data_IF_595271697200
#
_entry.id   IF_595271697200
#
_cell.length_a   1.000
_cell.length_b   1.000
_cell.length_c   1.000
_cell.angle_alpha   90.00
_cell.angle_beta   90.00
_cell.angle_gamma   90.00
#
_symmetry.space_group_name_H-M   'P 1'
#
loop_
_entity.id
_entity.type
_entity.pdbx_description
1 polymer ?
#
# COMPACT_ATOMS: atom_id res chain seq x y z
N UNK A 1 40.38 34.89 15.75
CA UNK A 1 40.69 35.21 14.27
C UNK A 1 40.92 33.90 13.70
N UNK A 2 40.62 32.87 12.93
CA UNK A 2 41.29 31.55 12.18
C UNK A 2 40.75 31.78 11.47
N UNK A 3 41.13 32.36 9.96
CA UNK A 3 41.00 32.27 8.50
C UNK A 3 41.10 31.55 8.15
N UNK A 4 39.97 30.27 8.08
CA UNK A 4 40.11 28.91 7.15
C UNK A 4 40.22 29.31 5.63
N UNK A 5 41.50 29.45 4.90
CA UNK A 5 41.83 29.55 3.61
C UNK A 5 41.77 28.23 2.92
N UNK A 6 40.55 27.92 2.43
CA UNK A 6 40.33 26.87 1.90
C UNK A 6 41.47 26.67 0.26
N UNK A 7 42.45 26.24 0.45
CA UNK A 7 43.24 26.10 -1.01
C UNK A 7 42.19 25.82 -2.49
N UNK A 8 42.53 26.50 -3.43
CA UNK A 8 41.68 26.39 -4.42
C UNK A 8 41.23 25.29 -4.87
N UNK A 9 42.55 23.72 -4.84
CA UNK A 9 42.63 22.52 -5.04
C UNK A 9 41.48 21.65 -4.25
N UNK A 10 41.09 22.03 -3.28
CA UNK A 10 39.66 21.48 -2.53
C UNK A 10 38.20 21.88 -3.04
N UNK A 11 37.99 22.78 -3.65
CA UNK A 11 36.69 23.70 -4.27
C UNK A 11 36.59 22.77 -5.38
N UNK A 12 37.76 23.00 -6.70
CA UNK A 12 37.61 21.75 -7.33
C UNK A 12 37.23 20.78 -7.07
N UNK A 13 37.92 19.76 -6.26
CA UNK A 13 37.86 18.50 -6.03
C UNK A 13 36.30 18.32 -5.51
N UNK A 14 35.74 18.91 -4.88
CA UNK A 14 34.18 19.25 -4.67
C UNK A 14 33.10 19.87 -4.96
N UNK A 15 33.72 20.35 -6.33
CA UNK A 15 32.66 20.73 -7.13
C UNK A 15 32.33 19.47 -8.53
N UNK A 16 33.71 19.10 -8.33
CA UNK A 16 33.82 17.27 -9.28
C UNK A 16 32.93 16.63 -8.99
N UNK A 17 32.61 16.46 -7.44
CA UNK A 17 32.03 15.70 -6.87
C UNK A 17 30.83 15.32 -7.06
N UNK A 18 30.12 16.91 -6.30
CA UNK A 18 28.83 17.14 -6.80
C UNK A 18 28.23 17.30 -8.39
N UNK A 19 29.35 17.57 -8.81
CA UNK A 19 28.45 17.40 -10.76
C UNK A 19 28.47 15.65 -10.54
N UNK A 20 29.36 14.94 -10.10
CA UNK A 20 29.06 13.08 -10.18
C UNK A 20 27.96 12.97 -9.89
N UNK A 21 27.88 13.44 -8.76
CA UNK A 21 26.40 12.81 -7.75
C UNK A 21 25.14 13.40 -8.47
N UNK A 22 25.03 14.28 -9.12
CA UNK A 22 23.90 15.01 -10.33
C UNK A 22 23.46 13.93 -11.50
N UNK A 23 24.60 13.71 -11.99
CA UNK A 23 24.30 12.57 -13.18
C UNK A 23 23.43 11.08 -13.07
N UNK A 24 22.43 11.19 -12.50
CA UNK A 24 20.76 10.52 -12.82
C UNK A 24 21.05 10.52 -14.16
N UNK A 25 20.67 9.67 -15.08
CA UNK A 25 20.49 9.56 -16.29
C UNK A 25 19.00 10.17 -16.24
N UNK A 26 19.43 11.47 -17.50
CA UNK A 26 18.35 12.26 -17.86
C UNK A 26 16.76 11.55 -18.15
N UNK A 27 16.72 10.49 -18.74
CA UNK A 27 15.71 9.73 -19.13
C UNK A 27 14.88 9.04 -17.26
N UNK A 28 15.87 8.35 -16.82
CA UNK A 28 15.01 8.26 -15.08
C UNK A 28 14.50 9.60 -14.42
N UNK A 29 15.06 10.44 -14.81
CA UNK A 29 14.56 11.63 -14.58
C UNK A 29 13.09 12.21 -15.55
N UNK A 30 13.11 11.98 -16.35
CA UNK A 30 12.09 12.05 -17.70
C UNK A 30 10.57 11.71 -17.35
N UNK A 31 11.14 10.02 -16.83
CA UNK A 31 10.43 9.22 -17.01
C UNK A 31 9.57 9.00 -15.41
N UNK A 32 10.17 9.68 -14.43
CA UNK A 32 9.66 9.94 -13.26
C UNK A 32 8.55 10.87 -13.22
N UNK A 33 8.95 12.05 -13.57
CA UNK A 33 8.12 13.30 -14.20
C UNK A 33 7.17 13.20 -14.86
N UNK A 34 7.51 12.78 -15.50
CA UNK A 34 6.09 12.13 -16.61
C UNK A 34 5.06 10.97 -16.07
N UNK A 35 5.57 10.44 -14.57
CA UNK A 35 4.58 9.60 -13.92
C UNK A 35 4.17 10.58 -13.05
N UNK A 36 4.61 11.51 -12.37
CA UNK A 36 4.01 12.42 -11.37
C UNK A 36 2.93 13.57 -11.86
N UNK A 37 3.60 13.82 -13.30
CA UNK A 37 2.59 15.07 -14.08
C UNK A 37 1.52 13.98 -14.38
N UNK A 38 0.88 12.65 -14.72
CA UNK A 38 0.23 11.72 -15.05
C UNK A 38 -0.71 11.82 -13.86
N UNK A 39 0.28 11.54 -12.50
CA UNK A 39 -0.43 11.28 -11.68
C UNK A 39 -1.24 12.58 -10.66
N UNK A 40 -0.94 14.00 -11.36
CA UNK A 40 -1.11 14.99 -10.88
C UNK A 40 -2.65 15.59 -11.33
N UNK A 41 -2.65 14.99 -13.36
CA UNK A 41 -3.45 15.58 -13.61
C UNK A 41 -4.78 13.87 -13.47
N UNK A 42 -4.25 13.11 -12.91
CA UNK A 42 -5.62 12.23 -12.73
C UNK A 42 -6.38 12.24 -11.62
N UNK A 43 -7.39 12.25 -12.14
CA UNK A 43 -8.64 12.51 -11.18
C UNK A 43 -8.38 11.11 -9.96
N UNK A 44 -8.71 11.58 -8.12
CA UNK A 44 -8.46 10.52 -7.38
C UNK A 44 -9.91 9.15 -7.88
N UNK A 45 -9.59 7.95 -7.77
CA UNK A 45 -10.82 6.95 -7.98
C UNK A 45 -11.03 6.64 -6.85
N UNK A 46 -12.80 6.51 -6.76
CA UNK A 46 -13.21 6.08 -5.94
C UNK A 46 -13.06 4.24 -5.33
N UNK A 47 -13.11 3.88 -4.51
CA UNK A 47 -12.53 2.56 -3.76
C UNK A 47 -13.80 2.14 -3.30
N UNK A 48 -14.36 1.12 -4.02
CA UNK A 48 -15.42 0.08 -3.03
C UNK A 48 -14.81 -1.31 -2.65
N UNK A 49 -14.29 -1.45 -1.56
CA UNK A 49 -13.76 -2.58 -0.74
C UNK A 49 -15.25 -2.75 -0.35
N UNK A 50 -15.51 -4.96 -0.76
CA UNK A 50 -16.31 -5.71 -0.55
C UNK A 50 -15.46 -6.72 0.12
N UNK A 51 -16.10 -6.62 2.17
CA UNK A 51 -15.62 -7.85 2.37
C UNK A 51 -16.77 -8.66 3.16
N UNK A 52 -16.69 -10.09 2.99
CA UNK A 52 -17.68 -10.99 3.04
C UNK A 52 -17.45 -11.89 4.29
N UNK A 53 -18.42 -12.18 5.23
CA UNK A 53 -17.77 -12.98 6.55
C UNK A 53 -17.90 -14.34 5.97
N UNK A 54 -16.75 -15.15 6.55
CA UNK A 54 -16.91 -16.67 6.51
C UNK A 54 -17.06 -17.41 5.05
N UNK A 55 -16.67 -16.35 3.87
CA UNK A 55 -16.95 -16.80 2.86
C UNK A 55 -15.61 -17.47 2.37
N UNK A 56 -15.61 -18.87 1.99
CA UNK A 56 -14.67 -19.34 1.46
C UNK A 56 -14.65 -19.51 -0.28
N UNK A 57 -13.97 -19.81 -1.11
CA UNK A 57 -13.56 -19.49 -2.76
C UNK A 57 -14.23 -20.36 -3.17
N UNK A 58 -15.93 -20.06 -3.71
CA UNK A 58 -16.85 -21.25 -4.13
C UNK A 58 -17.16 -20.07 -5.46
N UNK A 59 -17.99 -20.80 -5.88
CA UNK A 59 -18.90 -20.11 -7.27
C UNK A 59 -17.68 -20.62 -8.42
N UNK A 60 -18.09 -20.22 -9.87
CA UNK A 60 -17.96 -19.98 -11.00
C UNK A 60 -16.29 -19.61 -11.35
N UNK A 61 -16.02 -18.27 -10.40
CA UNK A 61 -14.45 -17.82 -10.48
C UNK A 61 -13.67 -18.23 -9.90
N UNK A 62 -14.18 -19.53 -9.16
CA UNK A 62 -12.95 -20.54 -8.35
C UNK A 62 -13.21 -21.62 -8.97
N UNK A 63 -14.00 -21.92 -10.08
CA UNK A 63 -13.97 -23.34 -10.58
C UNK A 63 -15.33 -24.30 -10.06
N UNK A 64 -16.34 -23.86 -9.13
CA UNK A 64 -16.75 -24.44 -8.34
C UNK A 64 -18.42 -24.30 -9.57
N UNK A 65 -18.94 -25.38 -10.20
CA UNK A 65 -19.99 -25.66 -10.90
C UNK A 65 -21.52 -25.46 -10.28
N UNK A 66 -21.27 -26.04 -8.45
CA UNK A 66 -22.21 -25.84 -7.79
C UNK A 66 -23.13 -25.03 -7.19
N UNK A 67 -22.29 -23.47 -7.24
CA UNK A 67 -22.85 -22.55 -6.46
C UNK A 67 -23.00 -21.50 -7.17
N UNK A 68 -23.57 -21.23 -7.48
CA UNK A 68 -24.47 -20.02 -8.52
C UNK A 68 -24.24 -18.73 -8.13
N UNK A 69 -23.08 -17.81 -9.08
CA UNK A 69 -22.24 -17.02 -8.18
C UNK A 69 -22.69 -15.80 -9.45
N UNK A 70 -23.17 -15.40 -9.86
CA UNK A 70 -23.58 -15.06 -11.30
C UNK A 70 -22.52 -13.33 -11.53
N UNK A 71 -22.98 -12.44 -9.89
CA UNK A 71 -22.56 -11.28 -10.07
C UNK A 71 -20.93 -11.56 -9.48
N UNK A 72 -20.50 -12.22 -8.62
CA UNK A 72 -19.11 -12.10 -8.75
C UNK A 72 -18.63 -12.69 -9.64
N UNK A 73 -19.22 -13.75 -10.65
CA UNK A 73 -18.21 -14.24 -11.74
C UNK A 73 -18.39 -12.91 -12.47
N UNK A 74 -19.43 -12.20 -12.96
CA UNK A 74 -19.27 -11.18 -13.65
C UNK A 74 -18.19 -9.63 -13.54
N UNK A 75 -18.11 -9.93 -11.91
CA UNK A 75 -17.01 -8.79 -11.22
C UNK A 75 -15.71 -9.64 -11.79
N UNK A 76 -15.37 -10.65 -11.29
CA UNK A 76 -14.29 -11.88 -11.57
C UNK A 76 -13.80 -11.64 -13.00
N UNK A 77 -14.52 -11.14 -14.54
CA UNK A 77 -14.47 -11.02 -15.50
C UNK A 77 -14.02 -9.84 -16.34
N UNK A 78 -14.67 -9.35 -15.67
CA UNK A 78 -13.62 -7.31 -15.26
C UNK A 78 -12.55 -6.95 -14.63
N UNK A 79 -12.02 -7.78 -13.76
CA UNK A 79 -11.15 -7.65 -12.99
C UNK A 79 -10.35 -8.27 -12.91
N UNK A 80 -8.91 -8.90 -12.26
CA UNK A 80 -8.08 -9.52 -11.44
C UNK A 80 -8.11 -10.90 -10.54
N UNK A 81 -7.97 -11.91 -10.48
CA UNK A 81 -8.53 -12.92 -9.37
C UNK A 81 -7.39 -13.62 -8.92
N UNK A 82 -7.19 -13.44 -7.73
CA UNK A 82 -6.37 -14.33 -7.02
C UNK A 82 -6.60 -15.83 -6.57
N UNK A 83 -6.15 -16.60 -7.01
CA UNK A 83 -6.24 -18.62 -6.66
C UNK A 83 -5.43 -18.42 -5.44
N UNK A 84 -4.46 -18.20 -4.92
CA UNK A 84 -3.82 -17.62 -3.80
C UNK A 84 -3.61 -16.83 -2.47
N UNK A 85 -5.03 -16.57 -2.24
CA UNK A 85 -5.13 -15.37 -1.14
C UNK A 85 -5.24 -16.09 0.34
N UNK A 86 -4.90 -15.42 1.06
CA UNK A 86 -4.77 -16.59 2.26
C UNK A 86 -5.09 -15.06 3.68
N UNK A 87 -5.78 -15.25 4.27
CA UNK A 87 -5.85 -14.83 5.50
C UNK A 87 -4.28 -15.57 6.59
N UNK A 88 -4.30 -13.86 7.19
CA UNK A 88 -3.27 -14.25 7.99
C UNK A 88 -3.44 -15.45 9.41
N UNK A 89 -4.95 -15.11 9.11
CA UNK A 89 -5.10 -15.96 11.30
C UNK A 89 -6.90 -16.56 10.77
N UNK A 90 -7.25 -17.68 10.55
CA UNK A 90 -8.81 -17.53 10.13
C UNK A 90 -10.04 -17.37 11.42
N UNK A 91 -9.62 -16.14 11.76
CA UNK A 91 -10.75 -15.72 12.85
C UNK A 91 -11.19 -14.05 12.58
N UNK A 92 -12.38 -13.73 12.52
CA UNK A 92 -12.75 -12.72 12.16
C UNK A 92 -12.15 -11.61 12.47
N UNK A 93 -11.75 -10.93 13.97
CA UNK A 93 -11.39 -9.78 14.46
C UNK A 93 -10.03 -10.09 14.07
N UNK A 94 -9.00 -10.78 14.47
CA UNK A 94 -7.53 -10.99 14.02
C UNK A 94 -7.39 -10.47 12.70
N UNK A 95 -8.17 -11.52 11.72
CA UNK A 95 -7.67 -10.94 9.72
C UNK A 95 -8.41 -9.76 10.05
N UNK A 96 -9.15 -9.03 10.30
CA UNK A 96 -10.26 -7.64 9.94
C UNK A 96 -8.81 -7.38 10.43
N UNK A 97 -8.50 -7.01 11.88
CA UNK A 97 -7.36 -6.16 12.35
C UNK A 97 -6.24 -6.19 11.45
N UNK A 98 -5.68 -7.73 10.93
CA UNK A 98 -4.21 -7.53 10.41
C UNK A 98 -4.35 -7.03 9.25
N UNK A 99 -5.56 -7.22 8.22
CA UNK A 99 -6.24 -6.33 6.94
C UNK A 99 -5.81 -4.81 6.68
N UNK A 100 -6.74 -4.75 7.66
CA UNK A 100 -6.91 -3.16 7.71
C UNK A 100 -5.67 -2.47 8.40
N UNK A 101 -4.92 -3.03 8.74
CA UNK A 101 -3.77 -1.82 9.40
C UNK A 101 -2.53 -2.08 8.13
N UNK A 102 -2.62 -3.31 7.90
CA UNK A 102 -0.95 -4.05 6.90
C UNK A 102 -0.01 -4.86 7.94
N UNK A 103 -0.78 -4.79 9.04
CA UNK A 103 -0.07 -5.74 10.14
C UNK A 103 -0.43 -6.81 10.74
N UNK A 104 0.72 -8.35 10.16
CA UNK A 104 0.26 -9.34 11.21
C UNK A 104 0.01 -9.66 12.38
N UNK A 105 -1.03 -10.77 13.03
CA UNK A 105 -1.34 -10.65 14.01
C UNK A 105 0.02 -10.62 15.27
N UNK A 106 1.04 -11.28 15.18
CA UNK A 106 1.80 -11.28 15.92
C UNK A 106 2.76 -9.96 16.48
N UNK A 107 1.86 -8.62 15.38
CA UNK A 107 2.84 -7.53 15.51
C UNK A 107 1.04 -7.24 16.10
N UNK A 108 -0.02 -7.25 15.99
CA UNK A 108 -1.29 -5.89 16.09
C UNK A 108 -1.13 -6.93 17.47
N UNK A 109 -0.87 -7.74 18.37
CA UNK A 109 -1.44 -8.50 19.59
C UNK A 109 -2.65 -8.80 19.53
N UNK A 110 -3.92 -8.96 17.79
CA UNK A 110 -4.89 -9.47 18.38
C UNK A 110 -5.10 -10.84 17.65
N UNK A 111 -5.62 -11.78 18.85
CA UNK A 111 -5.63 -13.08 18.56
C UNK A 111 -6.87 -13.74 18.85
N UNK A 112 -7.93 -13.04 19.43
CA UNK A 112 -9.40 -13.30 19.75
C UNK A 112 -10.22 -12.53 19.56
N UNK A 113 -11.13 -12.01 19.76
CA UNK A 113 -12.50 -11.63 19.45
C UNK A 113 -13.28 -10.06 20.32
N UNK A 114 -12.37 -10.32 21.65
CA UNK A 114 -12.92 -9.20 22.48
C UNK A 114 -11.38 -8.14 22.72
N UNK A 115 -10.28 -8.42 22.09
CA UNK A 115 -9.21 -7.36 21.97
C UNK A 115 -9.34 -6.40 21.31
N UNK A 116 -9.45 -5.20 21.62
CA UNK A 116 -9.31 -4.41 20.93
C UNK A 116 -7.88 -3.88 20.11
N UNK A 117 -7.53 -3.88 19.17
CA UNK A 117 -6.14 -3.35 18.20
C UNK A 117 -5.56 -2.21 18.97
N UNK A 118 -6.20 -1.08 19.18
CA UNK A 118 -5.79 0.12 19.93
C UNK A 118 -5.59 0.02 20.76
N UNK A 119 -5.20 -0.60 21.85
CA UNK A 119 -4.68 -1.16 23.41
C UNK A 119 -3.51 -1.92 22.90
N UNK A 120 -3.32 -2.51 21.83
CA UNK A 120 -2.08 -2.92 21.63
C UNK A 120 -1.04 -2.11 21.03
N UNK A 121 -1.92 -1.38 19.56
CA UNK A 121 -0.85 -1.13 18.57
C UNK A 121 -1.49 0.60 18.62
N UNK A 122 -1.96 1.40 19.61
CA UNK A 122 -2.39 2.75 19.62
C UNK A 122 -2.62 3.57 18.21
N UNK A 123 -1.17 4.10 17.96
CA UNK A 123 -0.45 4.70 16.78
C UNK A 123 -0.97 4.28 14.95
N UNK A 124 -1.35 3.02 15.06
CA UNK A 124 -1.17 2.26 13.90
C UNK A 124 -2.60 3.39 12.72
N UNK A 125 -1.89 3.56 11.84
CA UNK A 125 -2.72 4.04 11.04
C UNK A 125 -3.80 3.09 9.87
N UNK A 126 -4.87 3.12 9.84
CA UNK A 126 -5.57 1.72 9.31
C UNK A 126 -5.84 2.62 8.28
N UNK A 127 -5.96 1.85 6.56
CA UNK A 127 -6.46 1.40 5.49
C UNK A 127 -7.82 2.74 5.43
N UNK A 128 -8.94 2.75 6.14
CA UNK A 128 -9.68 3.45 5.78
C UNK A 128 -9.06 5.17 6.54
N UNK A 129 -8.62 5.08 7.50
CA UNK A 129 -7.87 6.04 8.56
C UNK A 129 -7.14 7.16 7.41
N UNK A 130 -5.96 6.33 6.80
CA UNK A 130 -5.20 6.57 5.51
C UNK A 130 -5.75 7.68 4.48
N UNK A 131 -7.22 6.83 4.16
CA UNK A 131 -8.06 7.32 2.56
C UNK A 131 -8.44 8.57 3.32
N UNK A 132 -8.85 8.80 4.33
CA UNK A 132 -9.68 10.11 5.40
C UNK A 132 -8.78 11.19 5.28
N UNK A 133 -7.04 10.88 5.81
CA UNK A 133 -6.29 11.83 5.45
C UNK A 133 -5.77 11.97 4.70
N UNK A 134 -6.56 11.41 3.05
CA UNK A 134 -5.90 12.05 1.89
C UNK A 134 -6.85 12.45 0.89
N UNK A 135 -8.67 12.95 2.12
CA UNK A 135 -9.01 13.60 1.31
C UNK A 135 -10.39 12.68 0.85
N UNK A 136 -10.00 11.34 1.02
CA UNK A 136 -11.51 10.88 0.71
C UNK A 136 -12.42 10.43 1.76
N UNK A 137 -13.67 10.69 1.21
CA UNK A 137 -14.95 10.17 2.36
C UNK A 137 -14.46 8.81 2.40
N UNK A 138 -15.22 8.09 3.82
CA UNK A 138 -15.06 6.99 4.49
C UNK A 138 -15.90 6.75 5.98
#
# INVERSE_FOLDING_TARGET
MISFVLRPAYFRLLLGLILLLSSVPVDAQQSSRRREQALRGARKLNVLFISVDDLRPTGGAYGDSFVRTPHMDALARRGVVFNRAYAQQAVCSPSRTSLLTGRRPDTTGVYDLTTHFRQTIPDVVTLPQHFKQQGYHT
#
